data_IF_882934736097
#
_entry.id   IF_882934736097
#
_cell.length_a   1.000
_cell.length_b   1.000
_cell.length_c   1.000
_cell.angle_alpha   90.00
_cell.angle_beta   90.00
_cell.angle_gamma   90.00
#
_symmetry.space_group_name_H-M   'P 1'
#
loop_
_entity.id
_entity.type
_entity.pdbx_description
1 polymer ?
#
# COMPACT_ATOMS: atom_id res chain seq x y z
N UNK A 1 -7.46 20.25 -47.65
CA UNK A 1 -8.49 20.64 -47.46
C UNK A 1 -9.87 19.25 -46.73
N UNK A 2 -9.48 18.44 -47.26
CA UNK A 2 -10.15 17.35 -46.87
C UNK A 2 -10.07 17.13 -44.98
N UNK A 3 -9.02 17.20 -44.69
CA UNK A 3 -8.66 16.62 -43.12
C UNK A 3 -8.95 17.07 -42.35
N UNK A 4 -8.83 18.49 -42.86
CA UNK A 4 -9.52 20.02 -41.78
C UNK A 4 -11.06 19.64 -41.50
N UNK A 5 -12.03 19.34 -42.70
CA UNK A 5 -13.09 19.04 -42.72
C UNK A 5 -13.96 18.02 -41.90
N UNK A 6 -13.12 16.79 -41.30
CA UNK A 6 -13.10 15.40 -40.84
C UNK A 6 -13.01 15.95 -39.22
N UNK A 7 -11.61 17.08 -39.49
CA UNK A 7 -11.32 17.21 -37.44
C UNK A 7 -12.62 17.96 -37.09
N UNK A 8 -13.24 19.45 -37.76
CA UNK A 8 -14.09 19.82 -37.75
C UNK A 8 -15.79 19.04 -37.62
N UNK A 9 -16.20 18.50 -38.34
CA UNK A 9 -16.93 17.30 -37.81
C UNK A 9 -17.36 16.47 -36.93
N UNK A 10 -16.26 15.84 -36.67
CA UNK A 10 -15.36 15.03 -35.33
C UNK A 10 -16.01 16.35 -34.04
N UNK A 11 -15.32 17.09 -34.27
CA UNK A 11 -15.23 18.27 -32.82
C UNK A 11 -16.87 18.71 -32.90
N UNK A 12 -17.60 18.99 -33.38
CA UNK A 12 -19.10 19.27 -33.80
C UNK A 12 -19.88 17.97 -33.25
N UNK A 13 -19.62 16.85 -33.38
CA UNK A 13 -20.40 15.72 -33.29
C UNK A 13 -20.13 15.47 -31.48
N UNK A 14 -18.65 15.87 -30.97
CA UNK A 14 -18.48 15.71 -29.48
C UNK A 14 -19.55 17.00 -28.74
N UNK A 15 -19.35 18.04 -29.33
CA UNK A 15 -20.47 19.01 -29.17
C UNK A 15 -21.54 19.21 -28.88
N UNK A 16 -22.00 18.24 -29.79
CA UNK A 16 -23.90 18.06 -30.31
C UNK A 16 -23.81 16.69 -29.15
N UNK A 17 -22.97 15.95 -28.42
CA UNK A 17 -23.33 14.87 -27.63
C UNK A 17 -23.51 15.51 -26.22
N UNK A 18 -22.78 17.12 -26.17
CA UNK A 18 -23.10 17.33 -24.86
C UNK A 18 -24.15 18.89 -24.16
N UNK A 19 -24.81 18.58 -25.52
CA UNK A 19 -25.96 19.51 -25.36
C UNK A 19 -27.48 19.22 -25.44
N UNK A 20 -27.44 17.66 -25.34
CA UNK A 20 -29.00 17.09 -25.28
C UNK A 20 -29.27 17.21 -23.60
N UNK A 21 -29.14 17.72 -22.56
CA UNK A 21 -29.95 17.75 -21.42
C UNK A 21 -31.16 18.56 -21.48
N UNK A 22 -32.36 17.64 -21.40
CA UNK A 22 -33.09 18.67 -21.16
C UNK A 22 -33.65 18.72 -19.89
N UNK A 23 -34.04 20.21 -19.68
CA UNK A 23 -34.15 20.66 -18.37
C UNK A 23 -35.57 19.81 -17.88
N UNK A 24 -35.10 18.61 -16.93
CA UNK A 24 -36.03 17.86 -16.25
C UNK A 24 -35.56 16.96 -15.30
N UNK A 25 -35.71 17.71 -13.83
CA UNK A 25 -35.60 17.22 -12.91
C UNK A 25 -33.85 16.51 -12.41
N UNK A 26 -33.41 17.14 -12.03
CA UNK A 26 -31.63 17.21 -12.16
C UNK A 26 -31.00 16.56 -10.98
N UNK A 27 -31.44 15.38 -10.43
CA UNK A 27 -30.67 14.85 -9.49
C UNK A 27 -29.70 13.85 -10.10
N UNK A 28 -29.18 13.82 -11.44
CA UNK A 28 -27.99 13.10 -12.16
C UNK A 28 -26.83 13.37 -11.13
N UNK A 29 -26.92 12.61 -10.00
CA UNK A 29 -24.98 12.23 -9.39
C UNK A 29 -24.27 11.97 -10.40
N UNK A 30 -23.61 12.60 -10.84
CA UNK A 30 -22.36 11.44 -11.59
C UNK A 30 -21.36 11.19 -10.45
N UNK A 31 -22.05 9.59 -10.50
CA UNK A 31 -21.57 8.73 -9.49
C UNK A 31 -19.89 8.14 -10.59
N UNK A 32 -18.73 9.06 -10.10
CA UNK A 32 -17.54 8.26 -10.53
C UNK A 32 -17.73 6.77 -9.74
N UNK A 33 -18.33 5.66 -10.49
CA UNK A 33 -18.47 4.43 -9.37
C UNK A 33 -17.04 3.97 -9.13
N UNK A 34 -16.71 4.09 -7.75
CA UNK A 34 -15.74 3.79 -6.89
C UNK A 34 -16.25 2.27 -6.62
N UNK A 35 -15.37 1.10 -7.08
CA UNK A 35 -16.01 -0.24 -6.55
C UNK A 35 -16.45 -0.38 -5.11
N UNK A 36 -17.31 -1.11 -4.69
CA UNK A 36 -17.31 -1.31 -3.48
C UNK A 36 -15.96 -1.62 -2.55
N UNK A 37 -15.92 -1.14 -1.76
CA UNK A 37 -14.59 -1.98 -0.75
C UNK A 37 -14.57 -1.37 0.81
N UNK A 38 -13.24 -1.26 1.03
CA UNK A 38 -12.75 0.18 1.40
C UNK A 38 -11.37 0.21 0.91
N UNK A 39 -11.25 2.09 1.35
CA UNK A 39 -10.43 2.56 0.96
C UNK A 39 -9.74 3.70 1.87
N UNK A 40 -8.43 4.06 1.84
CA UNK A 40 -7.09 4.95 2.63
C UNK A 40 -7.71 6.33 1.80
N UNK A 41 -7.88 7.21 2.74
CA UNK A 41 -8.26 8.25 2.40
C UNK A 41 -7.10 9.54 3.56
N UNK A 42 -7.40 10.79 3.25
CA UNK A 42 -6.49 11.75 3.83
C UNK A 42 -5.49 12.61 3.56
N UNK A 43 -4.83 13.82 4.13
CA UNK A 43 -4.20 14.64 3.41
C UNK A 43 -2.87 14.17 4.23
N UNK A 44 -2.49 12.93 4.97
CA UNK A 44 -1.66 12.08 5.43
C UNK A 44 -1.27 11.43 4.12
N UNK A 45 -2.12 11.08 2.98
CA UNK A 45 -2.06 10.26 1.91
C UNK A 45 -2.06 11.04 0.82
N UNK A 46 -1.38 10.21 -0.63
CA UNK A 46 -1.45 11.23 -1.83
C UNK A 46 -3.13 10.83 -2.30
N UNK A 47 -4.19 10.36 -1.13
CA UNK A 47 -4.97 9.93 -1.96
C UNK A 47 -6.50 10.88 -1.65
N UNK A 48 -6.55 11.76 -1.63
CA UNK A 48 -7.95 12.99 -0.89
C UNK A 48 -9.45 12.46 -1.32
N UNK A 49 -9.42 11.45 -2.02
CA UNK A 49 -10.94 10.84 -2.30
C UNK A 49 -10.40 9.39 -2.91
N UNK A 50 -11.64 8.63 -2.55
CA UNK A 50 -11.61 6.97 -2.83
C UNK A 50 -10.88 6.58 -4.39
N UNK A 51 -10.21 5.75 -4.83
CA UNK A 51 -9.93 5.81 -5.69
C UNK A 51 -9.17 4.42 -5.93
N UNK A 52 -9.55 3.45 -6.68
CA UNK A 52 -8.80 2.26 -6.97
C UNK A 52 -7.43 1.66 -6.73
N UNK A 53 -6.22 2.66 -6.55
CA UNK A 53 -5.27 3.16 -6.29
C UNK A 53 -4.90 3.02 -4.40
N UNK A 54 -6.22 3.60 -3.88
CA UNK A 54 -6.36 3.69 -2.34
C UNK A 54 -7.17 2.37 -1.72
N UNK A 55 -7.62 1.27 -2.40
CA UNK A 55 -8.45 0.68 -2.23
C UNK A 55 -7.27 -0.86 -1.39
N UNK A 56 -8.02 -0.98 0.05
CA UNK A 56 -7.79 -2.23 0.44
C UNK A 56 -7.89 -3.67 -0.52
N UNK A 57 -6.90 -4.50 -0.75
CA UNK A 57 -7.40 -5.65 -1.28
C UNK A 57 -6.87 -6.52 -1.26
N UNK A 58 -7.12 -8.20 -1.14
CA UNK A 58 -7.34 -9.10 -0.81
C UNK A 58 -6.22 -10.22 -1.75
N UNK A 59 -5.57 -11.09 -1.15
CA UNK A 59 -5.10 -11.02 -0.08
C UNK A 59 -4.31 -9.91 0.66
N UNK A 60 -4.19 -9.80 1.82
CA UNK A 60 -3.28 -9.07 2.29
C UNK A 60 -2.16 -9.21 2.17
N UNK A 61 -1.53 -10.44 2.51
CA UNK A 61 -0.36 -10.82 2.11
C UNK A 61 -0.02 -12.68 1.29
N UNK A 62 1.12 -12.94 1.05
CA UNK A 62 0.98 -13.81 0.39
C UNK A 62 0.46 -15.65 1.49
N UNK A 63 0.96 -15.03 2.52
CA UNK A 63 1.32 -16.44 3.49
C UNK A 63 -0.52 -16.21 4.48
N UNK A 64 -1.10 -15.61 4.50
CA UNK A 64 -2.55 -15.60 5.18
C UNK A 64 -3.08 -17.03 4.62
N UNK A 65 -3.68 -17.68 5.86
CA UNK A 65 -4.36 -19.12 5.78
C UNK A 65 -5.79 -18.65 4.82
N UNK A 66 -6.21 -19.64 4.08
CA UNK A 66 -7.49 -19.55 3.27
C UNK A 66 -8.47 -19.39 4.15
N UNK A 67 -9.44 -18.32 3.25
CA UNK A 67 -10.15 -17.91 4.16
C UNK A 67 -9.98 -16.66 5.58
N UNK A 68 -8.91 -16.60 5.45
CA UNK A 68 -8.25 -15.14 5.93
C UNK A 68 -8.95 -13.92 5.56
N UNK A 69 -10.03 -13.25 6.42
CA UNK A 69 -10.41 -12.45 6.35
C UNK A 69 -10.00 -10.94 6.38
N UNK A 70 -8.77 -10.73 5.61
CA UNK A 70 -7.89 -9.20 5.89
C UNK A 70 -7.18 -9.02 4.46
N UNK A 71 -7.45 -7.46 4.65
CA UNK A 71 -7.30 -6.84 3.68
C UNK A 71 -5.87 -5.82 4.11
N UNK A 72 -4.91 -5.39 3.23
CA UNK A 72 -4.66 -4.29 3.01
C UNK A 72 -4.10 -3.46 1.65
N UNK A 73 -3.24 -2.64 1.73
CA UNK A 73 -2.67 -2.04 1.17
C UNK A 73 -1.12 -1.01 1.47
N UNK A 74 -0.01 -1.18 0.90
CA UNK A 74 0.96 -0.04 0.89
C UNK A 74 1.10 0.80 1.11
N UNK A 75 1.00 2.05 1.73
CA UNK A 75 0.78 3.47 1.25
C UNK A 75 1.92 4.42 2.17
N UNK A 76 2.51 5.39 1.53
CA UNK A 76 3.12 6.50 1.74
C UNK A 76 2.38 7.67 3.04
N UNK A 77 2.08 7.78 3.74
CA UNK A 77 1.85 8.16 5.10
C UNK A 77 2.68 9.67 5.49
N UNK A 78 2.37 10.55 5.64
CA UNK A 78 3.15 12.20 6.54
C UNK A 78 2.76 12.06 8.04
N UNK A 79 3.26 12.51 8.26
CA UNK A 79 2.98 12.70 9.92
C UNK A 79 2.84 14.00 10.22
N UNK A 80 2.39 15.23 9.31
CA UNK A 80 2.09 16.20 9.24
C UNK A 80 0.67 16.66 8.96
N UNK A 81 -0.31 15.14 8.32
CA UNK A 81 -1.23 14.99 8.48
C UNK A 81 -2.32 13.55 8.81
N UNK A 82 -3.14 13.20 8.32
CA UNK A 82 -4.17 12.68 9.03
C UNK A 82 -4.99 11.16 8.20
N UNK A 83 -5.33 10.62 8.24
CA UNK A 83 -6.29 9.38 7.43
C UNK A 83 -7.02 8.94 7.94
N UNK A 84 -8.35 8.34 7.38
CA UNK A 84 -9.53 7.74 7.56
C UNK A 84 -9.78 6.36 6.61
N UNK A 85 -10.43 5.42 6.53
CA UNK A 85 -10.85 4.68 6.26
C UNK A 85 -12.13 5.27 5.67
N UNK A 86 -12.28 4.88 4.33
CA UNK A 86 -13.59 5.12 3.72
C UNK A 86 -14.15 3.59 3.46
N UNK A 87 -15.38 3.19 3.80
CA UNK A 87 -16.10 2.06 3.00
C UNK A 87 -17.01 2.63 1.89
N UNK A 88 -16.84 2.14 0.79
CA UNK A 88 -18.20 2.25 -0.01
C UNK A 88 -18.71 0.93 -0.34
N UNK A 89 -20.49 0.81 -0.22
CA UNK A 89 -20.74 -0.34 -0.60
C UNK A 89 -21.60 -0.15 -1.87
N UNK A 90 -22.24 -1.49 -2.10
CA UNK A 90 -22.91 -1.96 -3.12
C UNK A 90 -23.74 -1.15 -3.74
N UNK A 91 -24.65 -0.15 -3.12
CA UNK A 91 -24.91 0.81 -3.36
C UNK A 91 -24.78 2.21 -3.51
N UNK A 92 -23.10 2.52 -3.31
CA UNK A 92 -22.59 3.23 -3.64
C UNK A 92 -22.20 4.20 -2.25
N UNK A 93 -23.02 4.46 -1.27
CA UNK A 93 -23.03 5.33 0.03
C UNK A 93 -21.58 4.71 0.43
N UNK A 94 -21.11 5.69 0.86
CA UNK A 94 -20.15 6.20 2.05
C UNK A 94 -20.00 6.18 3.44
N UNK A 95 -19.24 5.50 4.35
CA UNK A 95 -19.32 5.11 5.31
C UNK A 95 -17.63 5.50 5.72
N UNK A 96 -17.71 6.57 6.89
CA UNK A 96 -16.21 6.51 7.06
C UNK A 96 -15.79 6.49 8.87
N UNK A 97 -15.17 6.46 9.04
CA UNK A 97 -14.17 5.29 9.97
C UNK A 97 -13.02 5.91 10.46
N UNK A 98 -12.64 6.16 11.55
CA UNK A 98 -11.91 6.81 12.26
C UNK A 98 -11.40 5.56 13.26
N UNK A 99 -9.91 6.07 14.22
CA UNK A 99 -9.82 5.11 15.56
C UNK A 99 -10.52 5.15 16.56
N UNK A 100 -10.84 4.07 17.27
CA UNK A 100 -11.64 3.76 18.15
C UNK A 100 -10.74 3.32 19.35
N UNK A 101 -11.29 2.07 19.90
CA UNK A 101 -10.33 1.48 20.84
C UNK A 101 -9.20 1.17 20.63
N UNK A 102 -7.58 1.50 21.01
CA UNK A 102 -6.44 0.88 20.90
C UNK A 102 -6.51 -0.52 21.25
N UNK A 103 -6.37 -1.59 20.80
CA UNK A 103 -6.21 -2.67 20.81
C UNK A 103 -5.00 -3.50 20.98
N UNK A 104 -3.60 -2.93 20.40
CA UNK A 104 -2.53 -3.21 20.45
C UNK A 104 -1.81 -2.29 20.24
N UNK A 105 -0.39 -2.16 20.81
CA UNK A 105 0.78 -1.10 20.45
C UNK A 105 2.43 -1.69 20.06
N UNK A 106 1.96 -3.05 19.78
CA UNK A 106 3.48 -4.06 19.30
C UNK A 106 2.85 -5.07 18.77
N UNK A 107 3.37 -5.70 17.42
CA UNK A 107 4.24 -5.45 17.46
C UNK A 107 3.97 -3.83 16.27
N UNK A 108 3.00 -3.24 16.38
CA UNK A 108 2.51 -2.17 15.36
C UNK A 108 1.24 -2.43 15.99
N UNK A 109 0.98 -0.10 16.25
CA UNK A 109 -0.46 0.25 16.51
C UNK A 109 -1.83 -0.54 15.82
N UNK A 110 -2.76 -1.24 16.57
CA UNK A 110 -3.95 -2.14 16.10
C UNK A 110 -4.84 -1.46 17.13
N UNK A 111 -5.79 -0.91 16.11
CA UNK A 111 -7.23 -0.07 16.38
C UNK A 111 -8.47 -0.26 16.06
N UNK A 112 -9.22 -0.45 16.72
CA UNK A 112 -11.07 -0.50 16.50
C UNK A 112 -11.64 0.29 15.34
N UNK A 113 -12.07 0.01 14.43
CA UNK A 113 -12.69 1.01 13.56
C UNK A 113 -13.75 1.70 14.00
N UNK A 114 -14.12 2.80 14.00
CA UNK A 114 -15.20 3.41 15.15
C UNK A 114 -16.01 4.43 13.49
N UNK A 115 -17.59 4.18 13.32
CA UNK A 115 -18.12 5.35 12.45
C UNK A 115 -18.01 6.71 13.06
N UNK A 116 -17.35 7.63 11.93
CA UNK A 116 -16.97 8.89 12.66
C UNK A 116 -16.02 8.93 13.63
N UNK A 117 -15.08 8.33 14.16
CA UNK A 117 -14.19 8.06 15.10
C UNK A 117 -13.05 9.00 14.45
N UNK A 118 -11.86 9.49 15.68
CA UNK A 118 -10.45 10.20 15.30
C UNK A 118 -9.97 9.62 13.97
N UNK A 119 -9.75 10.47 13.47
CA UNK A 119 -8.44 10.32 12.34
C UNK A 119 -6.89 9.51 12.45
N UNK A 120 -6.99 8.94 12.14
CA UNK A 120 -5.50 8.21 11.97
C UNK A 120 -4.33 8.91 12.19
N UNK A 121 -3.03 9.05 12.54
CA UNK A 121 -1.90 9.67 12.55
C UNK A 121 -0.75 8.94 12.73
N UNK A 122 -0.04 9.07 12.13
CA UNK A 122 1.36 8.37 12.57
C UNK A 122 2.70 9.52 13.00
N UNK A 123 3.66 8.80 13.50
CA UNK A 123 4.50 9.16 14.32
C UNK A 123 5.75 10.12 13.27
N UNK A 124 5.69 9.65 12.14
CA UNK A 124 7.21 9.64 11.17
C UNK A 124 6.22 9.49 9.68
N UNK A 125 6.91 10.16 8.80
CA UNK A 125 6.68 10.12 7.03
C UNK A 125 7.62 8.63 7.00
N UNK A 126 6.65 8.17 6.08
CA UNK A 126 7.19 6.77 5.38
C UNK A 126 6.46 6.19 4.74
N UNK A 127 6.61 4.53 3.95
CA UNK A 127 5.92 3.50 3.47
C UNK A 127 5.39 2.48 5.04
N UNK A 128 3.92 2.70 4.79
CA UNK A 128 3.17 1.96 6.07
C UNK A 128 2.26 0.62 5.22
N UNK A 129 2.32 -0.54 5.69
CA UNK A 129 1.07 -1.37 5.11
C UNK A 129 0.31 -0.94 6.14
N UNK A 130 -0.93 -1.00 6.05
CA UNK A 130 -2.10 -0.56 6.48
C UNK A 130 -2.97 -2.21 6.39
N UNK A 131 -3.07 -2.61 6.95
CA UNK A 131 -4.02 -4.25 7.59
C UNK A 131 -5.37 -3.90 8.16
N UNK A 132 -6.22 -4.64 7.27
CA UNK A 132 -7.35 -3.91 7.89
C UNK A 132 -8.18 -5.71 8.37
N UNK A 133 -8.56 -6.29 9.12
CA UNK A 133 -8.95 -7.36 9.98
C UNK A 133 -10.36 -7.49 9.51
N UNK A 134 -11.12 -8.16 8.68
CA UNK A 134 -12.69 -7.17 8.75
C UNK A 134 -13.45 -8.49 10.06
N UNK A 135 -13.00 -9.29 9.67
CA UNK A 135 -13.70 -10.39 11.07
C UNK A 135 -13.45 -9.41 12.55
N UNK A 136 -12.84 -9.06 13.05
CA UNK A 136 -12.65 -8.38 14.45
C UNK A 136 -12.95 -6.75 14.35
N UNK A 137 -12.71 -6.08 12.94
CA UNK A 137 -13.36 -4.73 12.99
C UNK A 137 -11.91 -4.13 13.44
N UNK A 138 -10.45 -4.43 13.20
CA UNK A 138 -9.76 -3.84 13.23
C UNK A 138 -8.61 -3.61 12.25
N UNK A 139 -7.80 -2.42 12.62
CA UNK A 139 -6.91 -1.53 12.06
C UNK A 139 -5.49 -1.81 12.52
N UNK A 140 -4.74 -2.29 11.50
CA UNK A 140 -3.27 -2.13 12.20
C UNK A 140 -2.41 -1.82 11.25
N UNK A 141 -1.87 -0.60 11.71
CA UNK A 141 -0.97 -0.01 10.76
C UNK A 141 0.70 0.01 10.99
N UNK A 142 1.31 -0.79 10.33
CA UNK A 142 2.65 -1.45 10.33
C UNK A 142 3.41 -0.39 9.45
N UNK A 143 4.43 0.01 10.06
CA UNK A 143 5.71 1.27 9.59
C UNK A 143 6.51 0.28 9.06
N UNK A 144 7.12 0.26 7.67
CA UNK A 144 7.65 -0.31 7.00
C UNK A 144 9.10 -0.14 6.33
N UNK A 145 9.75 0.66 7.06
CA UNK A 145 11.56 1.41 6.96
C UNK A 145 11.61 -0.17 6.71
N UNK A 146 12.26 -0.24 5.36
CA UNK A 146 12.79 -1.48 4.84
C UNK A 146 14.67 -1.26 5.23
N UNK A 147 15.25 -1.98 5.24
CA UNK A 147 16.78 -2.52 4.60
C UNK A 147 16.92 -3.46 4.41
N UNK A 148 18.20 -3.90 3.99
CA UNK A 148 19.32 -5.44 3.79
C UNK A 148 19.54 -5.86 4.71
N UNK A 149 19.12 -7.06 4.50
CA UNK A 149 19.92 -8.63 5.32
C UNK A 149 20.19 -9.62 4.69
N UNK A 150 21.16 -10.59 5.15
CA UNK A 150 21.84 -11.23 4.36
C UNK A 150 22.93 -11.67 4.59
N UNK A 151 24.01 -12.78 4.29
CA UNK A 151 25.35 -12.84 4.22
C UNK A 151 26.12 -11.78 3.13
N UNK A 152 25.63 -11.29 2.30
CA UNK A 152 25.56 -10.72 1.26
C UNK A 152 25.96 -8.89 2.09
N UNK A 153 25.55 -8.70 3.08
CA UNK A 153 25.27 -7.27 3.59
C UNK A 153 26.11 -7.25 5.04
N UNK A 154 26.55 -6.03 5.60
CA UNK A 154 27.39 -5.70 6.36
C UNK A 154 26.88 -6.45 7.97
N UNK A 155 25.91 -6.42 8.24
CA UNK A 155 25.30 -6.83 9.20
C UNK A 155 24.91 -8.83 9.23
N UNK A 156 25.08 -9.22 7.67
CA UNK A 156 24.90 -10.33 7.78
C UNK A 156 22.83 -10.42 8.04
N UNK A 157 23.07 -11.77 8.73
CA UNK A 157 21.85 -12.29 8.95
C UNK A 157 21.33 -11.42 10.78
N UNK A 158 21.91 -10.76 11.33
CA UNK A 158 21.63 -10.35 12.38
C UNK A 158 20.83 -9.36 12.59
N UNK A 159 21.04 -8.09 11.71
CA UNK A 159 20.35 -6.91 11.75
C UNK A 159 20.22 -6.33 9.78
N UNK A 160 19.49 -5.42 9.74
CA UNK A 160 19.24 -4.94 8.31
C UNK A 160 20.43 -3.52 8.51
N UNK A 161 20.99 -3.11 7.58
CA UNK A 161 21.59 -2.42 6.88
C UNK A 161 20.52 -1.44 6.43
N UNK A 162 20.17 -0.16 7.01
CA UNK A 162 18.72 0.72 6.26
C UNK A 162 18.91 1.09 5.56
N UNK A 163 18.16 1.56 4.60
CA UNK A 163 17.46 2.38 3.29
C UNK A 163 16.99 3.25 3.77
N UNK A 164 16.66 4.21 2.73
CA UNK A 164 16.63 5.38 2.78
C UNK A 164 15.07 5.46 1.95
N UNK A 165 13.85 5.79 2.65
CA UNK A 165 12.52 5.78 1.63
C UNK A 165 12.64 7.14 1.55
N UNK A 166 12.08 7.03 -0.24
CA UNK A 166 11.58 8.80 -0.26
C UNK A 166 10.33 8.16 -1.41
N UNK A 167 8.99 9.14 -1.01
CA UNK A 167 8.17 9.52 -2.16
C UNK A 167 8.40 10.19 -3.12
N UNK A 168 8.15 9.37 -4.36
CA UNK A 168 7.51 9.95 -5.98
C UNK A 168 6.08 10.47 -5.91
N UNK A 169 5.62 11.51 -5.61
CA UNK A 169 4.38 11.81 -5.42
C UNK A 169 4.07 12.18 -7.19
N UNK A 170 4.73 12.18 -8.07
CA UNK A 170 4.22 12.38 -9.57
C UNK A 170 4.19 11.40 -9.69
N UNK A 171 4.33 10.30 -9.62
CA UNK A 171 4.48 8.49 -10.02
C UNK A 171 3.47 7.61 -9.23
N UNK A 172 3.54 8.13 -7.88
CA UNK A 172 2.82 7.31 -6.51
C UNK A 172 3.71 6.09 -6.49
N UNK A 173 4.98 6.62 -6.29
CA UNK A 173 6.00 4.91 -6.24
C UNK A 173 7.13 5.97 -4.84
N UNK A 174 7.23 4.87 -3.95
CA UNK A 174 8.22 4.66 -3.20
C UNK A 174 9.66 4.21 -3.77
N UNK A 175 10.70 4.54 -3.33
CA UNK A 175 11.92 4.28 -3.81
C UNK A 175 12.46 4.38 -2.78
N UNK A 176 13.29 2.80 -2.03
CA UNK A 176 13.94 2.87 -0.81
C UNK A 176 15.71 2.70 -1.56
N UNK A 177 16.38 3.48 -1.47
CA UNK A 177 18.15 3.81 -1.69
C UNK A 177 18.80 3.51 -0.19
N UNK A 178 20.16 2.84 -0.55
CA UNK A 178 21.07 2.89 0.08
C UNK A 178 22.11 3.14 -0.47
N UNK A 179 23.41 3.67 -0.14
CA UNK A 179 24.68 4.60 -0.36
C UNK A 179 25.49 3.89 0.37
N UNK A 180 27.24 3.42 -0.63
CA UNK A 180 28.21 3.67 0.36
C UNK A 180 28.21 2.31 0.93
N UNK A 181 27.47 1.28 0.30
CA UNK A 181 27.39 -0.10 1.06
C UNK A 181 28.47 -1.14 0.45
N UNK A 182 29.12 -1.74 1.56
CA UNK A 182 29.97 -2.71 0.35
C UNK A 182 29.35 -4.23 0.19
N UNK A 183 28.52 -4.73 -0.53
CA UNK A 183 28.07 -5.71 -0.78
C UNK A 183 28.72 -7.25 -1.22
N UNK A 184 29.22 -8.75 -0.80
CA UNK A 184 28.90 -9.58 -1.02
C UNK A 184 28.52 -10.43 -2.49
N UNK A 185 29.53 -11.32 -3.03
CA UNK A 185 28.62 -12.18 -3.28
C UNK A 185 28.04 -12.97 -2.56
N UNK A 186 26.94 -12.98 -2.23
CA UNK A 186 26.35 -13.93 -1.50
C UNK A 186 24.62 -13.24 -1.18
N UNK A 187 23.91 -14.59 -0.48
CA UNK A 187 22.63 -14.11 -0.55
C UNK A 187 22.03 -12.71 0.26
N UNK A 188 20.81 -12.45 0.26
CA UNK A 188 19.99 -11.27 0.43
C UNK A 188 18.74 -11.72 1.18
N UNK A 189 18.09 -10.42 1.83
CA UNK A 189 16.63 -9.63 1.57
C UNK A 189 16.56 -8.62 1.84
N UNK A 190 15.39 -8.29 1.24
CA UNK A 190 14.48 -7.08 1.76
C UNK A 190 14.17 -7.51 3.55
N UNK A 191 14.24 -6.45 4.51
CA UNK A 191 13.23 -6.87 5.90
C UNK A 191 13.13 -5.51 6.70
N UNK A 192 11.73 -5.91 7.24
CA UNK A 192 11.83 -4.01 7.81
C UNK A 192 11.40 -4.65 9.18
N UNK A 193 10.59 -4.39 10.05
CA UNK A 193 10.74 -4.18 12.00
C UNK A 193 11.58 -4.76 12.79
N UNK A 194 13.18 -5.36 11.97
CA UNK A 194 13.65 -6.02 12.57
C UNK A 194 13.06 -7.52 13.05
N UNK A 195 12.51 -7.85 12.35
CA UNK A 195 11.47 -9.45 12.77
C UNK A 195 11.55 -10.03 11.07
N UNK A 196 10.90 -11.19 11.03
CA UNK A 196 10.84 -12.27 10.01
C UNK A 196 9.57 -12.63 9.53
N UNK A 197 8.46 -11.65 10.50
CA UNK A 197 6.79 -11.63 10.35
C UNK A 197 6.27 -10.31 11.68
N UNK A 198 4.72 -10.13 11.08
CA UNK A 198 4.27 -9.21 12.06
C UNK A 198 3.30 -10.21 12.52
N UNK A 199 2.62 -10.21 13.60
CA UNK A 199 1.35 -10.82 14.26
C UNK A 199 0.22 -9.68 14.23
N UNK A 200 -0.54 -9.91 13.14
CA UNK A 200 -2.07 -8.92 13.09
C UNK A 200 -3.15 -10.18 13.75
N UNK A 201 -3.76 -9.61 14.76
CA UNK A 201 -4.28 -10.02 15.87
C UNK A 201 -6.07 -10.50 14.69
N UNK A 202 -6.50 -11.50 14.76
CA UNK A 202 -7.13 -12.31 14.00
C UNK A 202 -8.07 -13.44 14.89
N UNK A 203 -9.67 -12.93 15.41
CA UNK A 203 -10.25 -13.94 15.93
C UNK A 203 -9.76 -14.95 17.31
N UNK A 204 -9.54 -13.86 18.24
CA UNK A 204 -8.84 -14.27 19.29
C UNK A 204 -7.33 -15.15 19.10
N UNK A 205 -6.76 -15.41 18.35
CA UNK A 205 -5.52 -15.85 17.83
C UNK A 205 -4.60 -14.82 17.27
N UNK A 206 -3.60 -15.35 15.98
CA UNK A 206 -2.81 -14.19 15.29
C UNK A 206 -2.69 -14.67 13.75
N UNK A 207 -2.08 -14.05 13.20
CA UNK A 207 -1.79 -14.35 11.82
C UNK A 207 -0.81 -13.72 11.68
N UNK A 208 0.46 -14.63 10.89
CA UNK A 208 1.77 -13.78 10.54
C UNK A 208 1.76 -13.39 9.50
N UNK A 209 2.03 -12.14 9.37
CA UNK A 209 2.40 -11.51 8.01
C UNK A 209 3.88 -11.65 7.93
N UNK A 210 4.67 -11.94 6.63
CA UNK A 210 5.27 -11.74 6.52
C UNK A 210 6.27 -10.39 6.23
N UNK A 211 7.56 -10.18 7.18
CA UNK A 211 8.12 -8.84 6.97
C UNK A 211 9.33 -8.59 6.54
N UNK A 212 8.94 -9.64 5.68
CA UNK A 212 10.96 -9.86 4.57
C UNK A 212 9.91 -9.99 3.21
N UNK A 213 10.70 -9.45 2.31
CA UNK A 213 10.66 -9.83 1.06
C UNK A 213 12.08 -10.48 -0.06
N UNK A 214 11.28 -11.47 -0.79
CA UNK A 214 12.59 -12.36 -1.65
C UNK A 214 12.22 -12.30 -2.55
N UNK A 215 12.67 -13.00 -3.07
CA UNK A 215 12.72 -13.21 -4.70
C UNK A 215 10.84 -13.73 -4.86
N UNK A 216 10.78 -13.68 -6.26
CA UNK A 216 9.34 -14.87 -6.27
C UNK A 216 10.37 -16.30 -6.46
N UNK A 217 11.18 -16.29 -7.41
CA UNK A 217 12.08 -17.00 -7.92
C UNK A 217 13.00 -17.73 -7.84
N UNK A 218 13.35 -18.39 -7.05
CA UNK A 218 14.76 -18.65 -6.51
C UNK A 218 15.61 -18.79 -8.03
N UNK A 219 16.64 -17.50 -7.80
CA UNK A 219 17.78 -17.30 -8.90
C UNK A 219 18.81 -16.47 -8.47
N UNK A 220 19.79 -16.32 -9.78
CA UNK A 220 20.68 -15.31 -9.31
C UNK A 220 20.38 -14.08 -9.61
N UNK A 221 20.95 -12.95 -9.51
CA UNK A 221 20.26 -11.57 -9.77
C UNK A 221 21.93 -10.61 -10.30
N UNK A 222 22.37 -10.16 -11.28
CA UNK A 222 23.41 -10.00 -11.71
C UNK A 222 23.19 -8.03 -11.50
N UNK A 223 22.26 -7.32 -12.15
CA UNK A 223 22.17 -5.85 -11.64
C UNK A 223 20.56 -5.54 -11.73
N UNK A 224 19.50 -6.17 -11.58
CA UNK A 224 18.27 -5.75 -11.51
C UNK A 224 17.32 -7.17 -11.31
N UNK A 225 16.01 -6.73 -9.91
CA UNK A 225 15.06 -7.62 -9.99
C UNK A 225 14.05 -7.27 -10.44
N UNK A 226 12.71 -7.83 -10.74
CA UNK A 226 11.72 -6.95 -11.63
C UNK A 226 10.98 -7.12 -10.23
N UNK A 227 10.88 -8.03 -9.37
CA UNK A 227 9.72 -8.54 -8.59
C UNK A 227 10.28 -9.45 -7.06
N UNK A 228 9.20 -9.31 -6.02
CA UNK A 228 9.40 -9.21 -4.83
C UNK A 228 8.68 -10.11 -4.27
N UNK A 229 8.35 -11.21 -3.22
CA UNK A 229 7.03 -11.63 -2.52
C UNK A 229 7.53 -11.84 -1.10
N UNK A 230 6.70 -11.63 -0.06
CA UNK A 230 6.89 -11.28 1.49
C UNK A 230 7.35 -13.29 1.35
N UNK A 231 8.38 -13.43 2.51
CA UNK A 231 8.50 -14.61 2.91
C UNK A 231 9.52 -15.41 1.36
N UNK A 232 9.54 -15.04 0.18
CA UNK A 232 10.13 -15.28 -0.92
C UNK A 232 11.59 -15.78 -0.77
N UNK A 233 12.22 -16.55 -1.76
CA UNK A 233 13.76 -16.88 -1.54
C UNK A 233 14.64 -15.73 -1.79
N UNK A 234 15.85 -16.29 -1.02
CA UNK A 234 16.64 -15.43 -1.05
C UNK A 234 17.18 -14.94 -2.42
N UNK A 235 17.65 -13.44 -2.50
CA UNK A 235 18.59 -12.87 -3.61
C UNK A 235 19.57 -13.67 -3.25
N UNK A 236 20.61 -13.92 -4.59
CA UNK A 236 22.01 -14.39 -4.90
C UNK A 236 22.47 -13.57 -5.70
N UNK A 237 23.41 -12.55 -5.06
CA UNK A 237 24.26 -11.61 -5.48
C UNK A 237 25.31 -12.32 -6.35
N UNK A 238 25.74 -11.66 -7.96
CA UNK A 238 26.87 -12.22 -8.53
C UNK A 238 28.15 -11.41 -8.73
N UNK A 239 27.48 -9.72 -8.30
CA UNK A 239 28.95 -9.03 -8.27
C UNK A 239 28.99 -8.73 -6.87
N UNK A 240 29.88 -8.22 -6.01
CA UNK A 240 30.21 -8.14 -5.40
C UNK A 240 30.89 -6.49 -5.15
N UNK A 241 30.60 -5.58 -4.46
CA UNK A 241 31.11 -3.71 -4.46
C UNK A 241 30.79 -3.05 -3.61
N UNK A 242 31.37 -2.12 -4.03
CA UNK A 242 30.09 -0.52 -3.29
C UNK A 242 29.13 -0.22 -4.20
N UNK A 243 28.33 -0.25 -3.10
CA UNK A 243 26.82 0.41 -4.23
C UNK A 243 26.07 1.10 -3.59
#
# INVERSE_FOLDING_TARGET
>A
MKKVFEYIATLLLLLAVGTSCEEGNDNWKVITAVPTGLYITGDATIYSAAATSSQLTTPAFDNAPEGTNIVGIYTWLKSSGSFTMLEVDSEGNEINYGSGESVATTPAPTYRLTVGGSPFTVAKDGLYYVAFNKADNQLTVIPTDFGIIGDATPQQWNDETAMAGALNEAQATVEYTIKDVTLDKKEMKFRYLHNWGVDIPYQGATVKMHSNMGAVAKGAISEAFSECKGGGDNFTLVKAGIH
#
